data_IF_677337351001
#
_entry.id   IF_677337351001
#
_cell.length_a   1.000
_cell.length_b   1.000
_cell.length_c   1.000
_cell.angle_alpha   90.00
_cell.angle_beta   90.00
_cell.angle_gamma   90.00
#
_symmetry.space_group_name_H-M   'P 1'
#
loop_
_entity.id
_entity.type
_entity.pdbx_description
1 polymer ?
#
# COMPACT_ATOMS: atom_id res chain seq x y z
N UNK A 1 39.81 -37.76 32.29
CA UNK A 1 39.10 -37.13 30.65
C UNK A 1 39.00 -35.98 30.65
N UNK A 2 39.52 -35.09 30.41
CA UNK A 2 39.52 -33.46 30.06
C UNK A 2 39.07 -33.57 28.61
N UNK A 3 37.80 -34.13 28.35
CA UNK A 3 37.19 -33.62 26.93
C UNK A 3 36.96 -32.43 27.01
N UNK A 4 38.14 -31.76 26.03
CA UNK A 4 38.16 -30.02 25.59
C UNK A 4 36.79 -29.65 25.16
N UNK A 5 35.69 -28.75 25.68
CA UNK A 5 34.75 -28.77 25.42
C UNK A 5 34.61 -27.49 25.04
N UNK A 6 35.75 -26.86 24.99
CA UNK A 6 36.08 -25.51 24.00
C UNK A 6 35.29 -25.35 22.99
N UNK A 7 35.19 -26.50 21.98
CA UNK A 7 34.49 -26.41 20.78
C UNK A 7 32.79 -25.85 20.82
N UNK A 8 32.24 -26.57 21.74
CA UNK A 8 30.83 -26.26 22.04
C UNK A 8 30.19 -24.93 23.07
N UNK A 9 31.75 -24.50 23.66
CA UNK A 9 31.40 -22.82 23.96
C UNK A 9 31.62 -21.86 22.60
N UNK A 10 32.43 -22.55 22.22
CA UNK A 10 32.60 -21.35 20.91
C UNK A 10 31.14 -21.49 20.00
N UNK A 11 30.62 -22.50 19.90
CA UNK A 11 29.03 -22.82 18.98
C UNK A 11 28.32 -21.55 19.88
N UNK A 12 28.54 -21.97 21.32
CA UNK A 12 27.15 -21.47 22.53
C UNK A 12 27.00 -20.39 22.05
N UNK A 13 28.83 -19.16 22.35
CA UNK A 13 29.07 -17.73 21.79
C UNK A 13 28.09 -17.27 21.10
N UNK A 14 28.55 -18.21 19.67
CA UNK A 14 28.58 -18.11 18.42
C UNK A 14 26.83 -17.81 18.00
N UNK A 15 26.45 -18.69 18.49
CA UNK A 15 24.94 -18.62 17.93
C UNK A 15 24.28 -17.32 18.91
N UNK A 16 24.29 -16.76 20.08
CA UNK A 16 24.31 -15.74 21.07
C UNK A 16 24.68 -14.59 20.23
N UNK A 17 25.88 -14.54 19.62
CA UNK A 17 25.69 -13.11 19.24
C UNK A 17 25.03 -13.10 17.40
N UNK A 18 25.06 -14.46 16.98
CA UNK A 18 24.30 -14.20 15.93
C UNK A 18 22.88 -13.98 16.23
N UNK A 19 22.28 -14.56 16.90
CA UNK A 19 21.03 -14.05 17.69
C UNK A 19 20.67 -12.74 18.19
N UNK A 20 21.95 -12.02 18.82
CA UNK A 20 21.99 -10.52 19.06
C UNK A 20 21.72 -9.56 17.89
N UNK A 21 22.80 -10.14 16.75
CA UNK A 21 22.47 -9.21 15.82
C UNK A 21 21.32 -9.58 15.08
N UNK A 22 20.45 -10.68 14.90
CA UNK A 22 18.99 -10.79 14.42
C UNK A 22 17.96 -9.69 14.99
N UNK A 23 18.09 -9.50 16.15
CA UNK A 23 17.29 -8.89 17.01
C UNK A 23 18.03 -7.57 17.42
N UNK A 24 18.14 -6.62 16.49
CA UNK A 24 19.31 -5.71 16.24
C UNK A 24 18.88 -4.83 15.38
N UNK A 25 18.35 -3.82 15.06
CA UNK A 25 17.73 -3.05 16.28
C UNK A 25 16.52 -3.27 16.78
N UNK A 26 16.00 -3.44 18.06
CA UNK A 26 15.13 -4.47 18.58
C UNK A 26 13.72 -3.39 18.60
N UNK A 27 13.52 -2.09 18.65
CA UNK A 27 12.49 -1.24 18.62
C UNK A 27 12.50 -0.76 17.14
N UNK A 28 11.00 -0.33 17.16
CA UNK A 28 10.98 1.02 15.98
C UNK A 28 11.57 2.14 16.82
N UNK A 29 12.57 2.93 15.63
CA UNK A 29 13.23 4.02 16.02
C UNK A 29 12.41 5.81 15.60
N UNK A 30 12.89 6.66 15.93
CA UNK A 30 11.81 7.47 15.52
C UNK A 30 12.31 7.70 14.10
N UNK A 31 11.59 8.17 13.34
CA UNK A 31 11.65 8.29 11.95
C UNK A 31 12.26 9.17 11.27
N UNK A 32 12.34 10.05 12.43
CA UNK A 32 13.05 11.81 11.86
C UNK A 32 14.61 11.57 12.65
N UNK A 33 14.99 10.77 13.40
CA UNK A 33 15.95 10.34 13.92
C UNK A 33 17.20 9.42 12.89
N UNK A 34 16.40 8.43 12.35
CA UNK A 34 16.72 7.51 11.08
C UNK A 34 17.31 8.41 9.73
N UNK A 35 16.26 9.64 9.61
CA UNK A 35 16.18 10.08 8.32
C UNK A 35 17.66 11.72 8.59
N UNK A 36 17.38 11.91 10.15
CA UNK A 36 19.11 12.47 10.31
C UNK A 36 20.11 11.86 10.24
N UNK A 37 20.24 10.57 11.02
CA UNK A 37 21.80 10.24 11.08
C UNK A 37 22.11 9.33 9.83
N UNK A 38 21.04 9.27 8.76
CA UNK A 38 21.60 8.36 7.59
C UNK A 38 21.54 9.48 6.45
N UNK A 39 21.11 10.63 6.79
CA UNK A 39 21.72 11.94 5.69
C UNK A 39 23.14 12.03 5.74
N UNK A 40 23.65 12.52 4.16
CA UNK A 40 25.63 12.31 4.19
C UNK A 40 25.52 13.46 4.09
N UNK A 41 25.25 14.37 3.02
CA UNK A 41 25.21 15.64 2.85
C UNK A 41 24.58 16.97 3.09
N UNK A 42 24.52 16.91 4.46
CA UNK A 42 23.61 17.87 5.28
C UNK A 42 23.98 19.08 5.43
N UNK A 43 23.09 20.52 4.70
CA UNK A 43 23.22 21.53 4.47
C UNK A 43 22.13 22.51 5.69
N UNK A 44 21.99 23.26 5.52
CA UNK A 44 20.94 24.48 6.26
C UNK A 44 19.74 23.91 6.14
N UNK A 45 19.36 23.73 4.69
CA UNK A 45 18.46 23.49 4.64
C UNK A 45 17.48 22.19 5.07
N UNK A 46 18.44 21.01 4.96
CA UNK A 46 18.27 19.84 5.75
C UNK A 46 18.17 20.09 7.10
N UNK A 47 19.01 20.80 7.85
CA UNK A 47 18.84 20.99 9.35
C UNK A 47 17.18 21.92 9.28
N UNK A 48 16.82 22.75 8.17
CA UNK A 48 15.41 23.70 8.48
C UNK A 48 14.21 22.46 8.53
N UNK A 49 14.99 21.55 7.75
CA UNK A 49 13.12 20.24 7.66
C UNK A 49 13.06 19.22 8.52
N UNK A 50 14.39 18.91 9.28
CA UNK A 50 14.22 18.06 10.66
C UNK A 50 14.05 19.21 11.51
N UNK A 51 14.29 20.68 11.42
CA UNK A 51 13.37 21.61 12.98
C UNK A 51 12.12 21.58 12.69
N UNK A 52 11.77 21.53 11.42
CA UNK A 52 10.30 21.57 11.33
C UNK A 52 9.64 20.32 11.70
N UNK A 53 10.15 19.18 11.43
CA UNK A 53 9.98 17.85 11.78
C UNK A 53 9.90 17.81 13.42
N UNK A 54 10.66 17.89 14.04
CA UNK A 54 10.71 18.26 15.60
C UNK A 54 9.95 18.79 16.17
N UNK A 55 9.27 20.41 15.58
CA UNK A 55 8.17 20.80 15.75
C UNK A 55 6.71 20.23 15.29
N UNK A 56 6.59 19.80 14.26
CA UNK A 56 5.34 19.01 14.31
C UNK A 56 4.96 18.05 15.32
N UNK A 57 6.79 16.65 15.29
CA UNK A 57 6.63 15.69 16.14
C UNK A 57 6.13 15.68 17.84
N UNK A 58 6.39 17.55 17.89
CA UNK A 58 5.77 17.41 19.60
C UNK A 58 4.44 17.84 19.68
N UNK A 59 3.69 18.02 18.41
CA UNK A 59 2.01 18.16 18.58
C UNK A 59 1.50 16.96 18.52
N UNK A 60 1.75 16.38 16.91
CA UNK A 60 1.48 15.17 17.11
C UNK A 60 2.35 14.08 17.04
N UNK A 61 2.84 13.06 17.70
CA UNK A 61 3.55 12.18 17.93
C UNK A 61 3.54 10.67 17.20
N UNK A 62 1.95 10.58 16.89
CA UNK A 62 1.16 9.44 16.30
C UNK A 62 1.27 9.52 14.46
N UNK A 63 1.75 10.88 14.12
CA UNK A 63 1.87 11.07 12.84
C UNK A 63 3.51 11.10 12.31
N UNK A 64 3.87 10.68 12.46
CA UNK A 64 5.80 10.86 12.39
C UNK A 64 5.82 10.65 10.65
N UNK A 65 5.54 10.11 10.22
CA UNK A 65 5.69 9.81 8.81
C UNK A 65 5.21 11.26 8.10
N UNK A 66 4.05 11.21 8.35
CA UNK A 66 3.14 12.10 7.82
C UNK A 66 3.94 14.17 8.14
N UNK A 67 4.38 13.64 9.39
CA UNK A 67 4.90 14.73 9.76
C UNK A 67 6.38 15.34 9.22
N UNK A 68 7.19 14.09 8.77
CA UNK A 68 8.63 14.27 8.35
C UNK A 68 8.13 14.57 6.23
N UNK A 69 7.12 13.61 5.97
CA UNK A 69 6.77 14.17 4.66
C UNK A 69 6.55 15.62 4.68
N UNK A 70 5.92 16.35 5.40
CA UNK A 70 5.34 17.62 5.63
C UNK A 70 6.40 18.45 5.82
N UNK A 71 6.78 18.30 6.58
CA UNK A 71 8.55 18.94 6.96
C UNK A 71 9.15 19.23 5.88
N UNK A 72 9.47 17.70 4.70
CA UNK A 72 9.99 18.20 3.58
C UNK A 72 9.17 18.54 2.92
N UNK A 73 8.32 18.57 2.06
CA UNK A 73 7.40 19.70 1.29
C UNK A 73 8.01 19.15 -0.09
N UNK A 74 8.47 20.24 -0.78
CA UNK A 74 8.67 20.04 -2.47
C UNK A 74 10.37 20.09 -1.87
N UNK A 75 11.46 20.05 -1.41
CA UNK A 75 12.55 19.98 -1.13
C UNK A 75 13.21 18.51 -1.90
N UNK A 76 14.12 18.36 -2.27
CA UNK A 76 14.78 17.41 -2.79
C UNK A 76 15.59 16.53 -2.12
N UNK A 77 15.24 14.99 -1.63
CA UNK A 77 15.96 14.45 -0.82
C UNK A 77 17.28 13.20 -1.45
N UNK A 78 17.20 13.47 -2.76
CA UNK A 78 18.32 12.66 -3.15
C UNK A 78 19.77 13.16 -3.37
N UNK A 79 20.17 14.26 -3.13
CA UNK A 79 21.01 15.52 -2.51
C UNK A 79 21.53 14.12 -1.35
N UNK A 80 20.72 14.24 0.08
CA UNK A 80 20.68 14.02 1.23
C UNK A 80 21.23 12.55 1.67
N UNK A 81 20.12 11.60 0.49
CA UNK A 81 20.81 10.07 0.79
C UNK A 81 21.63 9.48 -0.77
N UNK A 82 22.51 10.01 -1.01
CA UNK A 82 23.20 8.96 -2.32
C UNK A 82 22.97 7.77 -2.77
N UNK A 83 23.48 7.42 -1.45
CA UNK A 83 23.51 5.63 -1.07
C UNK A 83 21.71 4.63 -1.36
N UNK A 84 20.64 5.76 -1.92
CA UNK A 84 19.52 5.03 -2.24
C UNK A 84 19.47 4.91 -3.70
N UNK A 85 19.42 3.85 -4.34
CA UNK A 85 19.28 4.15 -6.16
C UNK A 85 17.75 4.25 -6.69
N UNK A 86 17.50 5.64 -6.88
CA UNK A 86 15.94 6.41 -6.96
C UNK A 86 15.97 6.34 -8.35
N UNK A 87 16.90 6.40 -9.33
CA UNK A 87 16.97 7.06 -10.52
C UNK A 87 15.97 6.94 -11.71
N UNK A 88 15.78 5.79 -11.27
CA UNK A 88 14.28 5.02 -12.09
C UNK A 88 13.13 5.26 -11.10
N UNK A 89 12.82 5.61 -9.93
CA UNK A 89 11.47 6.35 -9.63
C UNK A 89 10.79 7.36 -10.02
N UNK A 90 9.19 6.83 -10.27
CA UNK A 90 8.44 8.03 -10.77
C UNK A 90 8.57 9.27 -9.55
N UNK A 91 8.83 8.76 -7.95
CA UNK A 91 9.09 9.69 -7.22
C UNK A 91 10.03 9.05 -6.57
N UNK A 92 11.01 9.92 -6.08
CA UNK A 92 12.17 9.75 -5.86
C UNK A 92 12.54 10.04 -4.18
N UNK A 93 11.70 11.09 -3.99
CA UNK A 93 11.36 11.62 -2.74
C UNK A 93 10.47 10.76 -1.64
N UNK A 94 9.69 9.82 -2.59
CA UNK A 94 8.81 8.97 -1.92
C UNK A 94 9.75 7.58 -1.45
N UNK A 95 10.00 7.41 -2.90
CA UNK A 95 11.50 5.91 -2.35
C UNK A 95 12.10 6.04 -1.50
N UNK A 96 12.40 7.52 -1.35
CA UNK A 96 13.89 7.70 -0.37
C UNK A 96 12.98 7.16 1.27
N UNK A 97 12.00 8.25 1.47
CA UNK A 97 10.71 7.92 2.87
C UNK A 97 10.50 6.38 2.77
N UNK A 98 10.77 5.75 2.27
CA UNK A 98 9.81 4.39 2.26
C UNK A 98 11.02 3.68 2.71
N UNK A 99 12.33 4.15 1.74
CA UNK A 99 13.50 3.04 2.81
C UNK A 99 14.16 3.58 3.80
N UNK A 100 13.95 5.23 4.24
CA UNK A 100 14.24 5.38 5.85
C UNK A 100 13.78 4.66 6.55
N UNK A 101 11.79 4.86 6.08
CA UNK A 101 10.85 3.87 6.88
C UNK A 101 11.11 2.93 7.59
N UNK A 102 11.55 2.15 6.69
CA UNK A 102 12.33 0.25 6.60
C UNK A 102 13.18 0.38 7.26
N UNK A 103 14.07 1.54 7.19
CA UNK A 103 15.31 1.11 8.50
C UNK A 103 14.91 1.64 10.02
N UNK A 104 13.82 2.74 10.01
CA UNK A 104 13.49 2.91 11.06
C UNK A 104 12.15 1.66 11.78
N UNK A 105 12.04 0.89 11.38
CA UNK A 105 11.23 -0.49 11.53
C UNK A 105 12.04 -1.37 12.25
N UNK A 106 11.67 -1.17 13.58
CA UNK A 106 12.97 -2.61 14.35
C UNK A 106 12.51 -3.94 13.60
N UNK A 107 13.62 -4.70 13.88
CA UNK A 107 13.74 -6.14 13.92
C UNK A 107 12.52 -6.96 14.67
N UNK A 108 12.18 -6.64 15.83
CA UNK A 108 10.56 -6.86 16.62
C UNK A 108 9.25 -6.72 15.60
N UNK A 109 8.83 -7.56 14.97
CA UNK A 109 7.76 -6.99 14.14
C UNK A 109 6.93 -7.57 15.22
N UNK A 110 5.61 -6.10 15.74
CA UNK A 110 4.94 -6.31 16.40
C UNK A 110 3.22 -6.63 15.81
N UNK A 111 2.48 -7.56 16.47
CA UNK A 111 1.17 -7.44 15.69
C UNK A 111 0.07 -6.37 15.84
N UNK A 112 -0.81 -6.32 15.07
CA UNK A 112 -2.03 -5.75 15.22
C UNK A 112 -2.53 -5.08 16.32
N UNK A 113 -2.29 -6.13 17.68
CA UNK A 113 -2.64 -6.18 18.79
C UNK A 113 -2.01 -4.77 19.85
N UNK A 114 -0.35 -5.26 19.50
CA UNK A 114 0.73 -4.67 20.33
C UNK A 114 1.07 -3.22 19.53
N UNK A 115 0.78 -3.12 18.54
CA UNK A 115 1.27 -1.97 17.60
C UNK A 115 0.07 -1.19 17.52
N UNK A 116 -0.91 -1.33 17.44
CA UNK A 116 -2.44 -0.76 16.57
C UNK A 116 -2.59 -0.71 15.15
N UNK A 117 -3.29 -0.61 14.78
CA UNK A 117 -3.92 -0.40 13.44
C UNK A 117 -5.40 -0.79 12.74
N UNK A 118 -5.49 -1.11 11.64
CA UNK A 118 -6.64 -1.50 10.72
C UNK A 118 -7.01 -2.94 10.33
N UNK A 119 -7.48 -3.88 10.46
CA UNK A 119 -7.38 -4.99 9.79
C UNK A 119 -8.84 -5.31 9.03
N UNK A 120 -8.85 -5.61 7.82
CA UNK A 120 -9.92 -5.93 6.81
C UNK A 120 -9.73 -7.62 6.66
N UNK A 121 -10.87 -8.26 6.70
CA UNK A 121 -10.85 -9.47 5.91
C UNK A 121 -12.29 -9.42 5.05
N UNK A 122 -11.73 -9.33 3.76
CA UNK A 122 -12.24 -8.47 2.57
C UNK A 122 -12.48 -10.49 1.68
N UNK A 123 -13.51 -10.32 0.99
CA UNK A 123 -14.27 -11.57 0.10
C UNK A 123 -13.86 -11.07 -1.32
N UNK A 124 -13.37 -12.09 -2.12
CA UNK A 124 -13.40 -11.90 -3.72
C UNK A 124 -15.06 -12.30 -3.91
N UNK A 125 -15.79 -11.56 -5.24
CA UNK A 125 -16.96 -11.89 -6.08
C UNK A 125 -16.47 -13.07 -6.65
N UNK A 126 -16.47 -14.43 -6.72
CA UNK A 126 -16.10 -15.27 -7.15
C UNK A 126 -16.82 -15.97 -7.93
N UNK A 127 -18.20 -15.35 -7.58
CA UNK A 127 -19.62 -15.61 -8.70
C UNK A 127 -19.62 -16.14 -10.12
N UNK A 128 -18.37 -15.33 -10.63
CA UNK A 128 -17.95 -15.07 -11.95
C UNK A 128 -16.80 -15.87 -12.33
N UNK A 129 -16.43 -16.69 -11.57
CA UNK A 129 -15.10 -17.75 -11.54
C UNK A 129 -16.01 -19.35 -11.92
N UNK A 130 -16.33 -19.60 -12.82
CA UNK A 130 -16.13 -21.29 -13.30
C UNK A 130 -15.29 -22.30 -12.81
N UNK A 131 -14.36 -21.81 -12.36
CA UNK A 131 -12.96 -23.37 -12.19
C UNK A 131 -12.91 -22.78 -10.71
N UNK A 132 -12.13 -23.97 -10.10
CA UNK A 132 -11.58 -23.67 -8.49
C UNK A 132 -10.22 -23.51 -9.03
N UNK A 133 -9.43 -23.72 -9.98
CA UNK A 133 -8.23 -23.00 -10.31
C UNK A 133 -8.03 -21.64 -10.51
N UNK A 134 -9.30 -21.19 -11.34
CA UNK A 134 -8.96 -19.89 -11.62
C UNK A 134 -9.67 -18.97 -10.47
N UNK A 135 -10.17 -19.35 -9.13
CA UNK A 135 -10.38 -19.09 -7.94
C UNK A 135 -9.35 -18.76 -6.98
N UNK A 136 -8.30 -19.59 -7.05
CA UNK A 136 -7.03 -19.95 -6.55
C UNK A 136 -5.93 -18.78 -7.27
N UNK A 137 -6.02 -18.70 -8.59
CA UNK A 137 -5.17 -17.70 -9.29
C UNK A 137 -5.63 -16.79 -9.06
N UNK A 138 -6.89 -15.94 -9.10
CA UNK A 138 -7.42 -14.83 -9.11
C UNK A 138 -7.50 -14.17 -7.47
N UNK A 139 -7.27 -14.92 -6.42
CA UNK A 139 -6.76 -15.24 -5.10
C UNK A 139 -5.47 -14.51 -4.82
N UNK A 140 -4.68 -15.39 -5.63
CA UNK A 140 -3.33 -15.30 -5.89
C UNK A 140 -3.12 -13.47 -6.20
N UNK A 141 -3.28 -13.48 -7.56
CA UNK A 141 -3.48 -12.29 -8.19
C UNK A 141 -3.95 -10.96 -7.03
N UNK A 142 -5.14 -11.13 -6.54
CA UNK A 142 -5.41 -10.09 -5.89
C UNK A 142 -4.89 -9.90 -4.61
N UNK A 143 -4.27 -10.97 -3.82
CA UNK A 143 -3.33 -10.71 -2.93
C UNK A 143 -2.02 -10.02 -3.34
N UNK A 144 -1.34 -9.89 -4.68
CA UNK A 144 -0.26 -9.16 -5.11
C UNK A 144 -0.59 -7.95 -5.69
N UNK A 145 -1.94 -7.66 -6.76
CA UNK A 145 -2.17 -6.33 -6.09
C UNK A 145 -2.93 -5.60 -5.21
N UNK A 146 -3.12 -6.33 -4.36
CA UNK A 146 -3.50 -5.40 -2.84
C UNK A 146 -2.20 -5.17 -2.30
N UNK A 147 -1.17 -6.19 -2.21
CA UNK A 147 0.12 -5.51 -1.67
C UNK A 147 1.03 -4.67 -2.17
N UNK A 148 0.74 -4.36 -3.60
CA UNK A 148 1.10 -3.10 -4.32
C UNK A 148 0.49 -1.68 -4.07
N UNK A 149 -0.97 -1.63 -4.42
CA UNK A 149 -2.14 -0.88 -3.65
C UNK A 149 -1.77 -0.54 -2.57
N UNK A 150 -1.59 -1.36 -1.36
CA UNK A 150 -0.77 -0.73 0.02
C UNK A 150 0.21 -0.13 0.37
N UNK A 151 1.32 -0.69 -0.50
CA UNK A 151 2.50 -0.32 0.07
C UNK A 151 2.65 1.42 -0.28
N UNK A 152 1.91 1.31 -1.12
CA UNK A 152 2.02 3.54 -1.84
C UNK A 152 1.10 4.07 -0.82
N UNK A 153 1.04 3.80 0.38
CA UNK A 153 0.31 4.80 1.52
C UNK A 153 1.69 4.76 2.68
N UNK A 154 2.94 3.80 2.84
CA UNK A 154 3.63 4.10 3.86
C UNK A 154 3.44 3.24 4.91
N UNK A 155 2.65 2.41 4.94
CA UNK A 155 2.39 1.17 5.64
C UNK A 155 3.88 0.53 6.41
N UNK A 156 4.20 0.31 7.52
CA UNK A 156 5.26 -0.29 7.57
C UNK A 156 4.68 -1.84 7.63
N UNK A 157 5.24 -2.29 6.74
CA UNK A 157 4.96 -4.38 6.15
C UNK A 157 3.00 -4.79 6.13
N UNK A 158 2.58 -4.57 5.36
CA UNK A 158 1.14 -4.50 5.43
C UNK A 158 1.32 -5.94 5.47
N UNK A 159 0.40 -6.75 6.16
CA UNK A 159 0.22 -8.31 6.25
C UNK A 159 -1.12 -8.62 5.50
N UNK A 160 -1.23 -9.32 4.37
CA UNK A 160 -1.32 -9.76 3.15
C UNK A 160 -1.41 -11.21 2.82
N UNK A 161 -2.70 -11.91 3.56
CA UNK A 161 -2.67 -13.37 3.67
C UNK A 161 -3.84 -13.98 3.14
N UNK A 162 -3.76 -14.87 2.81
CA UNK A 162 -5.63 -15.40 2.34
C UNK A 162 -5.71 -16.42 3.63
N UNK A 163 -7.46 -15.37 3.28
CA UNK A 163 -8.17 -16.40 4.85
C UNK A 163 -9.05 -17.91 4.94
N UNK A 164 -8.66 -18.21 3.68
CA UNK A 164 -9.47 -19.47 3.63
C UNK A 164 -10.43 -18.77 2.52
N UNK A 165 -11.18 -20.20 1.62
CA UNK A 165 -12.10 -19.96 0.66
C UNK A 165 -11.60 -18.80 -0.60
N UNK A 166 -12.54 -17.95 -0.79
CA UNK A 166 -12.59 -16.40 -1.54
C UNK A 166 -11.89 -15.32 -0.36
N UNK A 167 -11.26 -15.26 0.92
CA UNK A 167 -10.89 -14.59 1.84
C UNK A 167 -9.96 -14.23 1.65
N UNK A 168 -9.52 -12.77 1.86
CA UNK A 168 -8.33 -12.37 2.16
C UNK A 168 -8.07 -11.48 3.45
N UNK A 169 -7.01 -11.86 4.31
CA UNK A 169 -6.76 -10.77 5.81
C UNK A 169 -5.97 -9.88 5.17
N UNK A 170 -6.54 -8.94 5.40
CA UNK A 170 -5.27 -7.63 5.14
C UNK A 170 -5.20 -6.89 6.81
N UNK A 171 -3.68 -6.52 7.38
CA UNK A 171 -3.49 -6.08 8.00
C UNK A 171 -2.70 -4.79 8.10
N UNK A 172 -2.94 -3.81 8.40
CA UNK A 172 -2.45 -2.44 8.14
C UNK A 172 -1.65 -1.59 8.98
N UNK A 173 -0.45 -2.13 9.81
CA UNK A 173 -0.70 -1.62 11.38
C UNK A 173 -0.27 -0.16 11.29
N UNK A 174 -0.59 0.66 12.01
CA UNK A 174 -0.06 2.17 12.73
C UNK A 174 -0.86 3.22 11.51
N UNK A 175 -1.80 2.96 10.74
CA UNK A 175 -2.36 3.80 9.98
C UNK A 175 -3.40 4.64 10.39
N UNK A 176 -3.49 6.04 10.42
CA UNK A 176 -4.03 7.17 11.44
C UNK A 176 -5.59 6.86 10.58
N UNK A 177 -6.41 7.21 10.89
CA UNK A 177 -7.77 7.11 10.90
C UNK A 177 -8.51 7.73 9.47
N UNK A 178 -7.57 8.72 9.15
CA UNK A 178 -8.34 9.09 7.81
C UNK A 178 -7.25 8.52 6.47
N UNK A 179 -5.87 7.98 6.76
CA UNK A 179 -5.33 6.73 5.92
C UNK A 179 -5.78 5.59 5.77
N UNK A 180 -6.73 5.31 6.87
CA UNK A 180 -7.25 3.88 6.90
C UNK A 180 -8.65 4.18 6.03
N UNK A 181 -9.66 5.31 6.22
CA UNK A 181 -10.64 5.72 4.77
C UNK A 181 -9.91 5.59 3.69
N UNK A 182 -8.90 6.02 3.33
CA UNK A 182 -8.21 6.07 1.76
C UNK A 182 -7.71 4.37 1.89
N UNK A 183 -7.40 3.75 2.69
CA UNK A 183 -6.44 2.58 2.52
C UNK A 183 -8.04 1.55 2.19
N UNK A 184 -9.20 2.17 3.18
CA UNK A 184 -10.47 0.88 2.75
C UNK A 184 -10.95 1.47 1.49
N UNK A 185 -11.28 2.48 0.86
CA UNK A 185 -11.80 2.43 -0.01
C UNK A 185 -10.74 2.27 -1.72
N UNK A 186 -9.29 2.08 -1.05
CA UNK A 186 -8.14 1.39 -2.54
C UNK A 186 -8.23 0.20 -2.43
N UNK A 187 -8.81 -0.65 -1.05
CA UNK A 187 -9.03 -1.92 -1.06
C UNK A 187 -10.21 -2.36 -1.66
N UNK A 188 -10.98 -1.53 -1.61
CA UNK A 188 -12.51 -2.33 -2.40
C UNK A 188 -13.13 -1.54 -3.42
N UNK A 189 -12.32 -0.34 -4.59
CA UNK A 189 -12.21 -0.27 -5.61
C UNK A 189 -11.25 -0.81 -6.48
N UNK A 190 -12.40 -2.11 -7.29
CA UNK A 190 -11.97 -2.85 -8.11
C UNK A 190 -10.63 -1.87 -9.55
N UNK A 191 -11.49 -0.70 -9.46
CA UNK A 191 -11.14 -0.06 -10.99
C UNK A 191 -11.09 -1.14 -11.82
N UNK A 192 -12.48 -1.75 -12.18
CA UNK A 192 -13.13 -1.82 -13.34
C UNK A 192 -13.08 -1.13 -14.76
N UNK A 193 -11.75 -0.90 -15.40
CA UNK A 193 -11.87 -0.23 -16.98
C UNK A 193 -12.66 -0.93 -17.30
N UNK A 194 -13.49 -0.25 -18.23
CA UNK A 194 -14.16 -0.68 -19.44
C UNK A 194 -14.08 0.48 -20.41
N UNK A 195 -14.04 0.07 -21.85
CA UNK A 195 -14.11 1.23 -23.01
C UNK A 195 -15.01 0.95 -23.48
N UNK A 196 -16.22 1.62 -23.54
CA UNK A 196 -17.61 1.73 -24.23
C UNK A 196 -18.11 2.17 -25.17
N UNK A 197 -18.53 2.08 -26.21
CA UNK A 197 -18.92 3.00 -27.73
C UNK A 197 -19.73 4.17 -26.58
N UNK A 198 -20.17 5.24 -26.62
CA UNK A 198 -21.00 6.06 -26.96
C UNK A 198 -21.97 5.97 -27.97
N UNK A 199 -23.47 6.07 -27.93
CA UNK A 199 -24.22 6.10 -28.54
C UNK A 199 -24.25 7.56 -29.75
N UNK A 200 -24.23 7.29 -30.55
CA UNK A 200 -23.81 8.75 -31.67
C UNK A 200 -24.97 9.66 -31.63
N UNK A 201 -26.08 8.88 -31.12
CA UNK A 201 -27.49 10.41 -31.19
C UNK A 201 -28.18 10.51 -30.08
N UNK A 202 -26.79 10.20 -29.02
CA UNK A 202 -26.81 10.18 -27.45
C UNK A 202 -27.76 11.51 -27.05
N UNK A 203 -27.15 12.40 -27.22
CA UNK A 203 -28.23 14.17 -26.84
C UNK A 203 -29.06 14.12 -27.53
N UNK A 204 -29.70 13.65 -28.73
CA UNK A 204 -30.91 13.48 -29.43
C UNK A 204 -31.79 12.90 -28.59
N UNK A 205 -31.43 11.11 -28.29
CA UNK A 205 -32.14 10.50 -27.92
C UNK A 205 -32.82 10.52 -26.35
N UNK A 206 -31.78 10.97 -25.60
CA UNK A 206 -31.88 11.69 -24.07
C UNK A 206 -33.04 13.20 -24.57
N UNK A 207 -32.84 13.50 -25.12
CA UNK A 207 -34.08 14.84 -25.39
C UNK A 207 -35.37 14.05 -25.61
N UNK A 208 -35.42 12.95 -26.09
CA UNK A 208 -37.15 12.41 -26.21
C UNK A 208 -36.87 11.13 -25.36
N UNK A 209 -36.22 11.34 -23.99
CA UNK A 209 -36.10 10.18 -22.75
C UNK A 209 -36.07 8.94 -23.26
N UNK A 210 -35.65 8.77 -24.66
CA UNK A 210 -35.77 7.46 -25.33
C UNK A 210 -34.23 6.27 -24.86
N UNK A 211 -34.65 5.33 -24.13
CA UNK A 211 -33.20 4.60 -24.34
C UNK A 211 -32.97 3.28 -25.10
N UNK A 212 -32.55 2.97 -26.10
CA UNK A 212 -32.59 1.75 -26.60
C UNK A 212 -31.85 0.53 -26.15
N UNK A 213 -32.36 -0.27 -26.57
CA UNK A 213 -32.13 -1.90 -25.83
C UNK A 213 -30.42 -2.37 -26.26
N UNK A 214 -30.17 -2.09 -24.97
CA UNK A 214 -28.13 -2.50 -25.46
C UNK A 214 -27.46 -1.35 -24.39
N UNK A 215 -28.18 -0.34 -24.62
CA UNK A 215 -27.61 1.28 -23.85
C UNK A 215 -28.05 1.44 -21.99
N UNK A 216 -27.40 1.84 -22.19
CA UNK A 216 -27.35 2.82 -20.20
C UNK A 216 -26.94 4.02 -20.25
N UNK A 217 -27.68 4.62 -19.27
CA UNK A 217 -27.26 5.94 -19.02
C UNK A 217 -26.37 6.05 -18.29
N UNK A 218 -25.51 6.71 -18.24
CA UNK A 218 -24.04 6.92 -17.53
C UNK A 218 -24.09 8.49 -17.58
N UNK A 219 -23.59 9.30 -15.98
CA UNK A 219 -23.43 10.60 -16.30
C UNK A 219 -21.93 10.76 -15.84
N UNK A 220 -21.25 12.06 -16.39
CA UNK A 220 -19.94 12.27 -16.70
C UNK A 220 -20.01 13.83 -15.65
N UNK A 221 -19.55 13.45 -14.49
CA UNK A 221 -19.32 14.76 -13.53
C UNK A 221 -17.69 15.34 -13.82
N UNK A 222 -18.41 16.71 -13.71
CA UNK A 222 -17.17 17.84 -15.07
C UNK A 222 -17.44 18.76 -13.67
N UNK A 223 -16.26 19.16 -12.95
CA UNK A 223 -16.08 20.16 -11.92
C UNK A 223 -15.22 21.09 -12.55
N UNK A 224 -16.11 22.52 -12.05
CA UNK A 224 -14.76 23.47 -13.45
C UNK A 224 -14.03 24.25 -11.74
N UNK A 225 -13.47 25.43 -12.80
CA UNK A 225 -12.34 26.23 -11.93
C UNK A 225 -13.01 26.95 -10.45
N UNK A 226 -14.38 27.06 -10.62
CA UNK A 226 -15.28 27.70 -9.44
C UNK A 226 -16.02 26.90 -8.59
N UNK A 227 -15.81 25.70 -8.67
CA UNK A 227 -16.38 24.50 -7.51
C UNK A 227 -17.54 24.11 -7.98
N UNK A 228 -18.47 24.67 -9.22
CA UNK A 228 -19.41 24.73 -9.87
C UNK A 228 -18.97 22.90 -10.67
N UNK A 229 -20.35 22.00 -10.50
CA UNK A 229 -20.30 20.90 -10.85
C UNK A 229 -21.53 20.61 -12.38
N UNK A 230 -20.42 20.15 -13.22
CA UNK A 230 -21.49 20.20 -14.54
C UNK A 230 -21.84 18.49 -14.63
N UNK A 231 -23.24 18.51 -14.86
CA UNK A 231 -23.37 16.64 -15.00
C UNK A 231 -23.84 16.47 -16.81
N UNK A 232 -22.96 16.30 -17.31
CA UNK A 232 -22.95 15.49 -18.66
C UNK A 232 -23.93 14.35 -18.82
N UNK A 233 -24.84 14.11 -19.81
CA UNK A 233 -25.37 12.37 -19.80
C UNK A 233 -25.08 11.57 -20.95
N UNK A 234 -24.87 10.73 -21.09
CA UNK A 234 -24.38 9.96 -22.05
C UNK A 234 -25.29 8.40 -22.36
N UNK A 235 -25.31 8.47 -23.36
CA UNK A 235 -25.87 6.51 -23.65
C UNK A 235 -24.67 6.16 -23.79
N UNK A 236 -24.53 5.03 -22.99
CA UNK A 236 -23.17 4.30 -23.20
C UNK A 236 -23.95 2.73 -23.53
N UNK A 237 -23.30 1.83 -24.33
CA UNK A 237 -23.59 0.62 -24.54
C UNK A 237 -23.22 -0.21 -22.92
N UNK A 238 -23.80 -0.99 -23.09
CA UNK A 238 -24.15 -2.22 -22.17
C UNK A 238 -22.64 -3.19 -21.96
N UNK A 239 -22.17 -3.42 -22.87
CA UNK A 239 -20.71 -4.15 -22.97
C UNK A 239 -19.95 -3.32 -23.73
N UNK A 240 -18.80 -3.98 -23.36
CA UNK A 240 -17.22 -3.47 -23.67
C UNK A 240 -16.70 -3.11 -24.81
N UNK A 241 -16.30 -2.22 -25.39
CA UNK A 241 -16.05 -1.92 -27.24
C UNK A 241 -15.39 -3.57 -27.45
N UNK A 242 -15.49 -4.58 -28.40
CA UNK A 242 -14.36 -5.47 -28.69
C UNK A 242 -14.02 -6.17 -27.58
N UNK A 243 -14.66 -6.22 -26.44
CA UNK A 243 -13.56 -6.66 -25.10
C UNK A 243 -12.95 -5.77 -24.56
N UNK A 244 -12.61 -4.99 -24.40
CA UNK A 244 -11.04 -3.67 -24.20
C UNK A 244 -11.38 -3.60 -22.31
N UNK A 245 -10.95 -3.91 -21.40
CA UNK A 245 -11.20 -3.68 -20.28
C UNK A 245 -10.10 -3.44 -20.04
N UNK A 246 -10.20 -3.31 -18.56
CA UNK A 246 -8.31 -2.78 -17.47
C UNK A 246 -7.36 -3.84 -17.77
N UNK A 247 -7.70 -5.67 -18.09
CA UNK A 247 -7.07 -6.94 -18.11
C UNK A 247 -5.45 -6.13 -19.67
N UNK A 248 -6.27 -5.32 -20.56
CA UNK A 248 -5.50 -5.27 -21.41
C UNK A 248 -4.58 -4.12 -21.06
N UNK A 249 -4.53 -2.99 -19.58
CA UNK A 249 -3.41 -2.41 -19.46
C UNK A 249 -2.39 -2.82 -19.06
N UNK A 250 -1.29 -2.27 -20.24
CA UNK A 250 0.30 -2.84 -19.37
C UNK A 250 1.06 -1.81 -18.09
N UNK A 251 0.30 -0.39 -18.48
CA UNK A 251 1.07 0.70 -17.99
C UNK A 251 0.00 2.03 -17.59
N UNK A 252 -0.28 2.70 -16.43
CA UNK A 252 -0.82 3.69 -15.90
C UNK A 252 -0.10 4.81 -15.11
N UNK A 253 -0.01 5.43 -15.86
CA UNK A 253 0.92 6.86 -15.19
C UNK A 253 0.13 8.39 -15.11
N UNK A 254 0.47 9.19 -14.11
CA UNK A 254 -0.01 10.26 -14.43
C UNK A 254 0.91 11.21 -14.71
N UNK A 255 0.49 11.96 -16.03
CA UNK A 255 1.08 13.11 -16.69
C UNK A 255 0.64 14.54 -16.82
N UNK A 256 0.79 15.16 -17.11
CA UNK A 256 0.22 16.83 -17.48
C UNK A 256 -0.20 17.13 -18.45
N UNK A 257 -1.44 17.99 -18.60
CA UNK A 257 -1.21 18.38 -19.96
C UNK A 257 -0.61 19.45 -20.44
N UNK A 258 0.21 19.67 -21.59
CA UNK A 258 0.99 20.43 -21.57
C UNK A 258 -0.38 22.33 -21.60
N UNK A 259 -1.26 21.92 -22.43
CA UNK A 259 -1.89 23.18 -22.26
C UNK A 259 -2.44 23.97 -20.93
N UNK A 260 -3.17 22.92 -20.41
CA UNK A 260 -3.95 23.55 -19.37
C UNK A 260 -3.07 23.71 -17.83
N UNK A 261 -2.33 22.80 -17.93
CA UNK A 261 -1.66 22.11 -16.85
C UNK A 261 -2.27 21.19 -15.52
N UNK A 262 -3.46 20.74 -16.11
CA UNK A 262 -4.61 19.57 -15.40
C UNK A 262 -3.53 18.39 -15.49
N UNK A 263 -3.85 17.68 -13.68
CA UNK A 263 -3.44 16.40 -14.33
C UNK A 263 -4.46 15.40 -15.06
N UNK A 264 -3.84 14.37 -15.95
CA UNK A 264 -4.11 13.63 -16.89
C UNK A 264 -3.59 12.10 -16.69
N UNK A 265 -3.96 11.06 -16.49
CA UNK A 265 -3.74 9.46 -17.07
C UNK A 265 -3.23 9.17 -17.77
N UNK A 266 -1.92 8.88 -18.61
CA UNK A 266 -1.10 8.34 -19.81
C UNK A 266 -1.79 6.76 -19.21
N UNK A 267 -1.85 6.12 -20.37
CA UNK A 267 -2.23 4.60 -20.25
C UNK A 267 -1.32 3.79 -21.56
N UNK A 268 -1.06 2.79 -21.20
CA UNK A 268 -0.46 1.80 -22.65
C UNK A 268 -1.06 0.54 -22.26
N UNK A 269 -1.54 -0.42 -23.51
CA UNK A 269 -2.57 -1.49 -23.68
C UNK A 269 -1.16 -2.26 -24.20
N UNK A 270 -1.53 -3.63 -23.78
CA UNK A 270 -0.79 -4.90 -24.54
C UNK A 270 -0.94 -4.56 -25.94
N UNK A 271 -0.29 -5.21 -26.47
CA UNK A 271 -0.14 -5.47 -27.81
C UNK A 271 -1.78 -6.35 -28.56
N UNK A 272 -2.51 -7.35 -27.83
CA UNK A 272 -3.66 -8.16 -27.77
C UNK A 272 -4.75 -6.50 -27.74
N UNK A 273 -4.73 -5.61 -26.89
CA UNK A 273 -5.40 -4.31 -26.57
C UNK A 273 -5.43 -3.79 -27.98
N UNK A 274 -4.02 -3.43 -28.18
CA UNK A 274 -3.83 -2.31 -28.80
C UNK A 274 -4.32 -2.77 -30.10
N UNK A 275 -4.37 -4.19 -30.68
CA UNK A 275 -5.24 -4.93 -32.08
C UNK A 275 -6.32 -3.94 -32.35
N UNK A 276 -7.54 -4.45 -30.73
CA UNK A 276 -8.18 -3.99 -30.66
C UNK A 276 -8.90 -3.14 -30.68
N UNK A 277 -7.96 -2.02 -29.90
CA UNK A 277 -8.46 -0.58 -30.07
C UNK A 277 -7.86 -0.24 -31.31
N UNK A 278 -7.07 -0.26 -31.95
CA UNK A 278 -6.82 0.00 -33.14
C UNK A 278 -8.12 -0.40 -34.37
N UNK A 279 -8.75 -1.18 -34.62
CA UNK A 279 -9.76 -1.94 -35.25
C UNK A 279 -10.92 -1.28 -34.49
N UNK A 280 -11.08 -0.94 -33.28
CA UNK A 280 -12.53 0.20 -32.72
C UNK A 280 -12.42 1.61 -33.48
N UNK A 281 -11.47 2.02 -33.04
CA UNK A 281 -10.94 3.40 -33.46
C UNK A 281 -11.15 3.49 -35.00
N UNK A 282 -10.46 2.73 -35.52
CA UNK A 282 -10.06 2.87 -37.02
C UNK A 282 -12.04 2.84 -37.87
N UNK A 283 -12.67 1.90 -36.55
CA UNK A 283 -14.36 1.96 -37.51
C UNK A 283 -15.51 2.89 -37.04
N UNK A 284 -15.01 3.19 -35.60
CA UNK A 284 -15.80 4.13 -34.96
C UNK A 284 -14.85 5.84 -34.92
N UNK A 285 -14.69 6.17 -36.32
CA UNK A 285 -14.19 7.77 -35.90
C UNK A 285 -15.16 8.57 -36.48
N UNK A 286 -15.06 9.85 -35.39
CA UNK A 286 -16.27 10.86 -35.32
C UNK A 286 -17.20 10.11 -33.85
N UNK A 287 -17.29 8.99 -33.58
CA UNK A 287 -18.02 8.58 -32.57
C UNK A 287 -17.49 9.15 -31.29
N UNK A 288 -17.57 8.52 -30.07
CA UNK A 288 -17.08 9.19 -28.38
C UNK A 288 -16.88 7.32 -27.91
N UNK A 289 -15.63 7.90 -27.04
CA UNK A 289 -15.30 6.31 -26.34
C UNK A 289 -15.78 6.26 -24.97
N UNK A 290 -16.44 5.71 -24.59
CA UNK A 290 -16.65 6.13 -22.98
C UNK A 290 -15.55 5.57 -22.24
N UNK A 291 -15.02 5.85 -21.01
CA UNK A 291 -14.04 5.03 -20.28
C UNK A 291 -14.89 5.44 -19.03
N UNK A 292 -15.49 4.01 -18.63
CA UNK A 292 -16.39 3.60 -17.48
C UNK A 292 -15.00 3.17 -17.01
N UNK A 293 -15.01 3.46 -15.44
CA UNK A 293 -14.34 3.08 -14.12
C UNK A 293 -15.46 2.19 -12.91
N UNK A 294 -15.78 1.43 -12.74
CA UNK A 294 -16.58 0.99 -11.89
C UNK A 294 -17.66 1.01 -12.17
N UNK A 295 -18.29 1.17 -13.07
CA UNK A 295 -19.47 1.61 -13.83
C UNK A 295 -19.99 3.16 -13.59
N UNK A 296 -18.73 3.82 -13.55
CA UNK A 296 -19.46 5.74 -13.16
C UNK A 296 -18.33 6.19 -14.46
N UNK A 297 -18.83 6.62 -15.47
CA UNK A 297 -18.51 7.49 -16.56
C UNK A 297 -17.26 8.54 -16.03
N UNK A 298 -15.99 8.14 -16.65
CA UNK A 298 -14.90 9.17 -16.24
C UNK A 298 -14.63 10.24 -17.52
N UNK A 299 -14.59 9.84 -18.63
CA UNK A 299 -14.76 10.37 -19.90
C UNK A 299 -15.14 10.07 -20.59
N UNK A 300 -15.57 10.90 -22.02
CA UNK A 300 -15.89 10.41 -22.92
C UNK A 300 -15.31 11.09 -24.01
N UNK A 301 -14.00 10.64 -24.51
CA UNK A 301 -13.16 11.98 -25.36
C UNK A 301 -13.74 10.84 -27.41
N UNK A 302 -13.73 11.86 -28.08
CA UNK A 302 -13.88 11.83 -29.48
C UNK A 302 -12.70 11.21 -30.27
N UNK A 303 -13.05 10.27 -30.77
CA UNK A 303 -12.24 9.64 -31.80
C UNK A 303 -12.19 9.98 -33.01
N UNK A 304 -10.51 10.64 -33.35
CA UNK A 304 -10.33 11.47 -33.84
C UNK A 304 -9.47 10.86 -35.49
N UNK A 305 -9.01 9.54 -35.04
CA UNK A 305 -8.94 8.59 -36.07
C UNK A 305 -8.09 7.54 -35.42
N UNK A 306 -7.36 6.36 -36.24
CA UNK A 306 -7.32 5.09 -35.60
C UNK A 306 -5.82 5.49 -34.93
N UNK A 307 -5.79 4.52 -33.39
CA UNK A 307 -4.82 4.29 -32.80
C UNK A 307 -3.96 3.27 -32.32
N UNK A 308 -3.20 2.62 -33.65
CA UNK A 308 -2.42 1.53 -33.78
C UNK A 308 -1.51 1.51 -32.59
N UNK A 309 -0.92 2.48 -32.42
CA UNK A 309 -0.34 2.09 -30.77
C UNK A 309 -0.72 1.90 -29.41
N UNK A 310 -2.02 1.79 -29.29
CA UNK A 310 -2.52 1.49 -28.33
C UNK A 310 -2.45 2.40 -27.30
N UNK A 311 -1.97 3.15 -26.88
CA UNK A 311 -1.55 4.31 -26.36
C UNK A 311 -3.34 5.37 -26.12
N UNK A 312 -3.19 5.64 -24.73
CA UNK A 312 -4.68 7.25 -24.90
C UNK A 312 -4.41 8.19 -23.38
N UNK A 313 -5.15 8.76 -23.17
CA UNK A 313 -5.02 9.50 -22.22
C UNK A 313 -6.63 9.43 -21.62
N UNK A 314 -6.49 9.35 -20.17
CA UNK A 314 -7.61 9.58 -19.58
C UNK A 314 -7.80 11.35 -18.98
N UNK A 315 -8.91 12.13 -19.01
CA UNK A 315 -9.00 13.26 -18.55
C UNK A 315 -9.52 13.16 -16.72
N UNK A 316 -9.72 13.61 -16.16
CA UNK A 316 -9.92 13.82 -14.86
C UNK A 316 -10.99 15.42 -14.54
N UNK A 317 -11.02 15.85 -15.61
CA UNK A 317 -11.67 16.99 -15.84
C UNK A 317 -11.02 18.03 -14.99
N UNK A 318 -11.37 19.88 -14.83
CA UNK A 318 -10.87 20.50 -14.62
C UNK A 318 -10.26 21.17 -13.12
N UNK A 319 -9.20 21.40 -12.32
CA UNK A 319 -8.80 21.44 -10.88
C UNK A 319 -9.13 19.62 -10.39
N UNK A 320 -8.55 19.21 -11.22
CA UNK A 320 -9.02 17.35 -10.18
C UNK A 320 -7.29 17.36 -9.61
N UNK A 321 -7.58 16.63 -8.31
CA UNK A 321 -6.22 16.64 -7.44
C UNK A 321 -5.08 15.90 -8.28
N UNK A 322 -3.96 15.89 -8.02
CA UNK A 322 -2.66 15.41 -8.50
C UNK A 322 -2.68 14.17 -7.72
N UNK A 323 -3.33 13.94 -6.09
CA UNK A 323 -3.42 12.81 -5.19
C UNK A 323 -4.24 11.86 -5.89
N UNK A 324 -5.70 12.34 -6.68
CA UNK A 324 -6.93 11.41 -6.77
C UNK A 324 -6.36 11.44 -8.40
N UNK A 325 -5.23 11.62 -9.41
CA UNK A 325 -4.82 11.14 -10.28
C UNK A 325 -3.78 10.33 -10.02
N UNK A 326 -2.91 10.22 -9.62
CA UNK A 326 -1.89 8.88 -8.53
C UNK A 326 -3.21 7.99 -8.41
N UNK A 327 -3.81 8.09 -7.36
CA UNK A 327 -4.41 7.00 -6.60
C UNK A 327 -5.18 6.74 -8.04
N UNK A 328 -5.61 6.85 -8.90
CA UNK A 328 -6.60 6.64 -9.89
C UNK A 328 -5.63 5.57 -11.01
N UNK A 329 -4.60 6.11 -11.37
CA UNK A 329 -3.46 5.59 -11.90
C UNK A 329 -2.73 4.23 -11.38
N UNK A 330 -3.06 4.15 -10.21
CA UNK A 330 -2.42 3.01 -8.94
C UNK A 330 -3.54 1.71 -9.36
N UNK A 331 -4.69 2.45 -9.59
CA UNK A 331 -5.68 1.02 -9.23
C UNK A 331 -5.98 0.52 -10.77
N UNK A 332 -5.26 1.74 -12.35
CA UNK A 332 -5.62 0.70 -13.32
C UNK A 332 -4.20 0.35 -13.85
N UNK A 333 -2.76 0.43 -13.28
CA UNK A 333 -2.08 -0.17 -13.50
C UNK A 333 -2.03 -1.83 -12.86
N UNK A 334 -2.47 -2.03 -11.99
CA UNK A 334 -3.08 -3.37 -10.98
C UNK A 334 -4.42 -3.33 -10.79
N UNK A 335 -5.51 -3.70 -11.97
CA UNK A 335 -6.74 -4.05 -11.65
C UNK A 335 -7.14 -5.37 -11.39
N UNK A 336 -8.15 -5.30 -9.97
CA UNK A 336 -8.59 -6.80 -9.76
C UNK A 336 -9.38 -7.32 -10.58
N UNK A 337 -9.36 -8.60 -10.59
CA UNK A 337 -9.98 -9.62 -11.50
C UNK A 337 -11.10 -9.61 -11.14
N UNK A 338 -11.98 -9.77 -9.83
CA UNK A 338 -12.82 -9.93 -9.55
C UNK A 338 -13.46 -8.49 -8.42
N UNK A 339 -14.51 -8.05 -8.29
CA UNK A 339 -14.38 -7.21 -7.26
C UNK A 339 -14.34 -7.98 -5.80
N UNK A 340 -13.87 -6.78 -4.70
CA UNK A 340 -13.84 -7.58 -3.46
C UNK A 340 -14.96 -6.68 -2.60
N UNK A 341 -15.66 -7.24 -1.24
CA UNK A 341 -16.08 -6.77 -0.43
C UNK A 341 -15.58 -6.74 0.92
N UNK A 342 -15.34 -6.16 1.57
CA UNK A 342 -14.98 -6.00 2.83
C UNK A 342 -16.60 -6.61 3.92
N UNK A 343 -16.31 -7.66 4.43
CA UNK A 343 -16.96 -9.07 5.25
C UNK A 343 -16.68 -8.15 6.71
N UNK A 344 -15.67 -8.10 7.42
CA UNK A 344 -15.27 -7.69 9.03
C UNK A 344 -14.13 -6.77 8.59
N UNK A 345 -14.24 -5.29 9.57
CA UNK A 345 -12.72 -4.24 10.12
C UNK A 345 -13.11 -4.48 11.23
N UNK A 346 -11.68 -4.57 12.19
CA UNK A 346 -11.58 -4.45 13.10
C UNK A 346 -10.84 -3.54 13.03
N UNK A 347 -10.24 -2.55 13.80
CA UNK A 347 -9.38 -1.73 14.18
C UNK A 347 -9.17 -1.67 15.87
N UNK A 348 -7.87 -1.53 16.13
CA UNK A 348 -6.85 -1.61 17.82
C UNK A 348 -6.45 0.15 17.63
N UNK A 349 -6.74 0.48 18.78
CA UNK A 349 -5.93 1.90 18.87
C UNK A 349 -4.82 1.48 19.24
N UNK A 350 -3.92 2.26 18.83
CA UNK A 350 -2.43 2.21 19.45
C UNK A 350 -1.74 2.35 20.88
N UNK A 351 -2.65 3.03 21.55
CA UNK A 351 -2.57 3.34 22.58
C UNK A 351 -2.93 2.17 23.96
N UNK A 352 -3.55 1.26 23.38
CA UNK A 352 -3.53 0.03 24.16
C UNK A 352 -3.16 -0.88 23.75
N UNK A 353 -2.45 -0.83 22.60
CA UNK A 353 -1.17 -1.92 22.31
C UNK A 353 0.61 -1.67 23.57
N UNK A 354 0.26 -0.05 23.74
CA UNK A 354 1.64 0.32 24.03
C UNK A 354 1.41 0.01 25.73
N UNK A 355 0.07 0.23 26.31
CA UNK A 355 -0.03 -0.23 27.45
C UNK A 355 0.12 -1.77 28.07
N UNK A 356 -0.10 -2.59 27.04
CA UNK A 356 -0.26 -4.04 26.77
C UNK A 356 0.86 -4.31 26.93
N UNK A 357 2.21 -3.85 26.37
CA UNK A 357 3.59 -4.35 25.85
C UNK A 357 4.14 -3.77 27.26
N UNK A 358 3.99 -2.54 27.77
CA UNK A 358 4.72 -2.18 28.93
C UNK A 358 3.95 -3.12 30.18
N UNK A 359 3.13 -3.40 30.18
CA UNK A 359 2.49 -4.47 31.39
C UNK A 359 2.62 -5.80 31.14
N UNK A 360 2.90 -6.14 30.28
CA UNK A 360 3.73 -7.04 29.78
C UNK A 360 5.13 -7.39 29.88
N UNK A 361 5.79 -6.65 29.64
CA UNK A 361 7.66 -6.31 29.67
C UNK A 361 7.71 -6.40 31.41
N UNK A 362 6.88 -5.40 32.17
CA UNK A 362 7.15 -5.11 33.48
C UNK A 362 6.65 -6.84 34.42
N UNK A 363 5.28 -7.20 33.84
CA UNK A 363 4.99 -8.76 34.83
C UNK A 363 6.12 -10.10 34.03
N UNK A 364 7.03 -10.05 33.14
CA UNK A 364 7.67 -10.57 32.71
C UNK A 364 9.56 -10.59 33.18
N UNK A 365 9.47 -9.13 33.49
CA UNK A 365 10.96 -9.05 34.17
C UNK A 365 10.96 -9.33 36.12
N UNK A 366 9.52 -9.04 36.37
CA UNK A 366 9.34 -9.20 37.48
C UNK A 366 9.60 -10.86 38.07
N UNK A 367 8.83 -11.57 37.22
CA UNK A 367 8.79 -12.94 36.84
C UNK A 367 9.87 -13.88 36.41
N UNK A 368 10.87 -13.38 35.74
CA UNK A 368 12.17 -13.45 35.53
C UNK A 368 13.01 -13.35 36.75
N UNK A 369 12.95 -12.31 37.68
CA UNK A 369 13.34 -11.81 38.92
C UNK A 369 13.35 -12.94 40.49
N UNK A 370 11.91 -13.02 39.90
CA UNK A 370 11.14 -13.66 41.30
C UNK A 370 11.71 -15.32 41.05
N UNK A 371 11.56 -16.08 39.70
CA UNK A 371 11.93 -17.53 39.81
C UNK A 371 13.72 -17.47 40.07
N UNK A 372 14.33 -16.35 39.68
CA UNK A 372 15.81 -16.32 39.36
C UNK A 372 16.52 -16.55 40.68
N UNK A 373 15.62 -15.59 41.37
CA UNK A 373 15.96 -15.22 42.96
C UNK A 373 15.55 -16.94 43.37
N UNK A 374 14.84 -17.55 43.24
CA UNK A 374 14.31 -18.80 43.44
C UNK A 374 15.07 -19.93 43.57
N UNK A 375 16.11 -19.72 42.28
CA UNK A 375 16.69 -20.87 41.67
C UNK A 375 18.14 -20.55 42.73
N UNK A 376 18.27 -19.18 42.67
CA UNK A 376 19.82 -18.75 43.48
C UNK A 376 19.56 -19.38 45.10
N UNK A 377 18.24 -19.25 46.06
CA UNK A 377 18.26 -19.09 47.04
C UNK A 377 17.94 -21.20 47.55
N UNK A 378 17.30 -21.38 46.27
CA UNK A 378 16.68 -23.02 46.92
C UNK A 378 18.07 -24.43 46.22
N UNK A 379 19.30 -23.63 44.95
CA UNK A 379 19.53 -24.76 44.20
C UNK A 379 21.14 -24.37 44.44
N UNK A 380 21.31 -22.73 44.87
CA UNK A 380 22.61 -22.35 44.90
C UNK A 380 23.77 -21.97 43.84
N UNK A 381 24.75 -22.44 43.74
CA UNK A 381 25.89 -22.73 42.51
C UNK A 381 25.20 -23.07 41.85
N UNK A 382 24.60 -24.44 41.69
CA UNK A 382 23.69 -25.07 40.41
C UNK A 382 22.70 -24.02 39.95
N UNK A 383 21.61 -23.42 40.76
CA UNK A 383 20.78 -22.33 40.30
C UNK A 383 21.42 -21.08 39.47
N UNK A 384 22.74 -20.76 39.77
CA UNK A 384 23.80 -19.43 39.09
C UNK A 384 23.96 -20.18 37.78
N UNK A 385 24.01 -21.32 37.62
CA UNK A 385 24.19 -22.08 36.43
C UNK A 385 23.06 -22.23 35.50
N UNK A 386 21.82 -22.54 36.13
CA UNK A 386 20.70 -22.63 35.29
C UNK A 386 20.04 -20.66 35.46
N UNK A 387 20.52 -20.10 36.09
CA UNK A 387 20.00 -18.64 35.59
C UNK A 387 20.89 -18.07 34.17
N UNK A 388 22.32 -18.64 34.33
CA UNK A 388 22.93 -17.79 33.10
C UNK A 388 21.94 -18.99 31.59
N UNK A 389 21.92 -19.97 31.75
CA UNK A 389 21.26 -21.14 30.65
C UNK A 389 19.58 -20.29 30.15
N UNK A 390 19.10 -19.72 31.23
CA UNK A 390 17.71 -19.08 31.24
C UNK A 390 18.13 -17.88 30.31
N UNK A 391 18.85 -17.51 30.50
CA UNK A 391 19.23 -15.74 29.99
C UNK A 391 19.57 -16.40 28.28
N UNK A 392 20.64 -17.21 28.67
CA UNK A 392 21.12 -17.69 26.84
C UNK A 392 20.00 -17.79 26.29
N UNK A 393 19.40 -18.91 26.85
CA UNK A 393 17.85 -19.49 26.10
C UNK A 393 16.71 -18.01 25.46
N UNK A 394 16.53 -16.84 26.46
CA UNK A 394 15.65 -16.32 26.02
C UNK A 394 16.81 -15.26 24.91
N UNK A 395 17.70 -15.16 24.84
CA UNK A 395 18.45 -14.17 23.44
C UNK A 395 18.35 -15.54 22.25
N UNK A 396 18.36 -16.92 22.71
CA UNK A 396 18.14 -17.38 21.42
C UNK A 396 17.00 -17.56 20.95
N UNK A 397 16.00 -17.46 21.27
CA UNK A 397 14.42 -17.56 21.13
C UNK A 397 14.40 -16.36 20.57
N UNK A 398 14.54 -14.66 20.99
CA UNK A 398 14.11 -13.55 20.43
C UNK A 398 15.12 -13.57 19.09
N UNK A 399 16.09 -14.05 19.23
CA UNK A 399 16.87 -13.80 17.79
C UNK A 399 16.74 -14.94 16.85
N UNK A 400 16.27 -15.89 16.85
CA UNK A 400 15.39 -16.70 16.18
C UNK A 400 13.84 -16.64 15.58
N UNK A 401 13.09 -15.81 16.64
CA UNK A 401 12.29 -15.29 16.04
C UNK A 401 12.49 -13.98 14.74
N UNK A 402 13.24 -13.08 15.49
CA UNK A 402 13.76 -12.32 14.82
C UNK A 402 14.41 -12.53 13.04
N UNK A 403 15.02 -13.79 12.89
CA UNK A 403 15.20 -14.37 11.61
C UNK A 403 14.61 -14.86 10.96
N UNK A 404 13.74 -15.31 11.77
CA UNK A 404 12.01 -16.03 10.75
C UNK A 404 11.11 -15.55 10.63
N UNK A 405 11.63 -13.61 11.13
CA UNK A 405 10.54 -12.64 10.71
C UNK A 405 9.15 -12.76 11.77
N UNK A 406 9.51 -13.61 12.87
CA UNK A 406 7.75 -13.72 13.13
C UNK A 406 7.50 -12.55 13.77
N UNK A 407 5.80 -12.23 13.49
CA UNK A 407 5.20 -11.35 14.70
C UNK A 407 4.72 -11.52 16.14
N UNK A 408 5.33 -10.49 16.54
CA UNK A 408 4.72 -11.11 18.13
C UNK A 408 3.19 -10.16 18.64
N UNK A 409 2.22 -11.19 19.22
CA UNK A 409 1.07 -10.38 19.55
C UNK A 409 0.63 -11.04 21.20
N UNK A 410 0.36 -10.31 21.47
CA UNK A 410 -0.43 -10.66 22.92
C UNK A 410 -0.87 -12.25 23.36
#
# INVERSE_FOLDING_TARGET
>A
MSRNNFWKWTIVISIIVWSLFQAYPPSNQDIGEVFNSNAINKNKDFDAIVSRYQAAQRTNSAKAYANLVEAIGTNDLRAYFPQFDVRSEVNPNFAILNQVQRLAAGKIKLGLDLQGGTSFLVALDTNKLETLTDRERALDQAIEVLRTRVDKFGVAEPIIQAAGGDRILIQLPGLSELDTLSARAQITNAAFLEFRLVHPRSRELLSEEIVEPGYEILRESRKARDGSVSVATYLVAKRPAGGLTGKNLTKAFVGRNQMSNDPEIHFELDSKGAEIFAQITRENVGNQLAIVLDGQLRSAPTINGEIPSGSGVITLGQGADVREAFELANVLENPLEAPVRIQQESSVDPSLGKDAIESGVKSALIGIVAVSGFMVVYYLASGLVANVALVANVIILIGIMCAFETTFTL
#
